data_IF_214972417658
#
_entry.id   IF_214972417658
#
_cell.length_a   1.000
_cell.length_b   1.000
_cell.length_c   1.000
_cell.angle_alpha   90.00
_cell.angle_beta   90.00
_cell.angle_gamma   90.00
#
_symmetry.space_group_name_H-M   'P 1'
#
loop_
_entity.id
_entity.type
_entity.pdbx_description
1 polymer ?
#
# COMPACT_ATOMS: atom_id res chain seq x y z
N UNK A 1 -38.61 30.86 31.78
CA UNK A 1 -37.69 30.88 30.79
C UNK A 1 -37.32 28.99 30.55
N UNK A 2 -37.46 28.46 29.75
CA UNK A 2 -37.02 26.70 29.75
C UNK A 2 -35.40 26.98 29.34
N UNK A 3 -34.92 26.48 30.12
CA UNK A 3 -33.37 26.29 29.60
C UNK A 3 -33.57 25.70 28.53
N UNK A 4 -32.30 26.37 26.98
CA UNK A 4 -32.04 25.57 26.14
C UNK A 4 -31.62 24.32 26.47
N UNK A 5 -31.73 23.50 25.50
CA UNK A 5 -31.30 21.96 25.81
C UNK A 5 -30.48 21.58 24.73
N UNK A 6 -28.83 21.09 24.62
CA UNK A 6 -27.81 21.33 23.92
C UNK A 6 -28.43 20.41 22.75
N UNK A 7 -29.58 19.89 22.42
CA UNK A 7 -30.03 18.93 21.08
C UNK A 7 -30.54 20.38 20.47
N UNK A 8 -30.93 21.30 21.37
CA UNK A 8 -32.24 22.39 20.53
C UNK A 8 -31.05 23.38 20.08
N UNK A 9 -29.78 23.25 20.29
CA UNK A 9 -28.64 24.28 19.49
C UNK A 9 -28.75 24.37 18.20
N UNK A 10 -28.63 24.95 17.03
CA UNK A 10 -27.87 25.24 15.67
C UNK A 10 -26.58 23.85 15.18
N UNK A 11 -26.97 22.82 14.17
CA UNK A 11 -26.23 22.33 14.20
C UNK A 11 -24.50 22.47 14.05
N UNK A 12 -24.20 23.80 13.59
CA UNK A 12 -22.89 24.16 14.08
C UNK A 12 -22.48 24.68 14.98
N UNK A 13 -23.10 24.78 15.79
CA UNK A 13 -22.91 25.14 16.91
C UNK A 13 -22.72 23.95 18.10
N UNK A 14 -23.19 23.00 18.04
CA UNK A 14 -23.04 21.40 18.33
C UNK A 14 -21.78 20.85 17.64
N UNK A 15 -21.99 20.86 16.59
CA UNK A 15 -20.04 20.78 16.12
C UNK A 15 -19.12 21.25 16.56
N UNK A 16 -19.23 22.55 16.66
CA UNK A 16 -17.97 23.29 17.39
C UNK A 16 -17.58 23.11 18.68
N UNK A 17 -19.14 22.62 19.61
CA UNK A 17 -18.70 22.06 21.14
C UNK A 17 -17.80 20.81 21.07
N UNK A 18 -18.48 19.82 20.12
CA UNK A 18 -18.15 18.81 20.08
C UNK A 18 -16.60 18.20 19.61
N UNK A 19 -16.43 19.76 18.51
CA UNK A 19 -15.03 19.56 18.28
C UNK A 19 -14.00 20.16 19.05
N UNK A 20 -13.98 20.83 19.99
CA UNK A 20 -13.69 21.48 21.39
C UNK A 20 -13.51 20.59 22.24
N UNK A 21 -14.95 19.75 23.26
CA UNK A 21 -14.75 18.78 23.57
C UNK A 21 -13.49 17.93 23.26
N UNK A 22 -13.37 17.12 21.91
CA UNK A 22 -12.31 16.00 21.38
C UNK A 22 -11.05 16.76 21.52
N UNK A 23 -10.76 17.69 21.31
CA UNK A 23 -9.31 18.22 21.19
C UNK A 23 -9.39 18.57 23.00
N UNK A 24 -9.77 18.79 24.38
CA UNK A 24 -9.91 18.74 25.59
C UNK A 24 -9.50 17.29 26.16
N UNK A 25 -10.69 16.32 25.82
CA UNK A 25 -10.47 15.16 26.15
C UNK A 25 -8.99 14.15 25.51
N UNK A 26 -8.71 14.87 24.45
CA UNK A 26 -7.51 14.63 23.96
C UNK A 26 -6.20 14.72 24.90
N UNK A 27 -6.35 16.35 25.10
CA UNK A 27 -4.95 16.52 25.66
C UNK A 27 -5.03 16.33 27.16
N UNK A 28 -6.02 15.93 27.98
CA UNK A 28 -6.67 15.42 29.22
C UNK A 28 -5.96 13.18 29.22
N UNK A 29 -6.19 12.99 27.89
CA UNK A 29 -5.60 11.58 27.42
C UNK A 29 -4.78 11.23 27.28
N UNK A 30 -3.59 12.64 26.51
CA UNK A 30 -2.23 12.41 26.69
C UNK A 30 -1.34 12.45 27.68
N UNK A 31 -1.65 13.34 28.93
CA UNK A 31 -0.89 13.22 30.40
C UNK A 31 -1.09 11.86 30.68
N UNK A 32 -1.96 11.21 30.47
CA UNK A 32 -1.82 9.45 31.34
C UNK A 32 -1.37 8.49 30.62
N UNK A 33 -1.03 8.57 29.25
CA UNK A 33 -0.32 7.47 28.83
C UNK A 33 0.64 7.23 28.61
N UNK A 34 1.03 7.66 29.57
CA UNK A 34 2.92 7.96 30.03
C UNK A 34 3.65 6.53 30.01
N UNK A 35 3.48 5.53 30.53
CA UNK A 35 3.68 3.89 30.60
C UNK A 35 2.94 2.70 29.60
N UNK A 36 3.61 2.00 28.67
CA UNK A 36 3.86 0.33 28.32
C UNK A 36 2.40 0.14 27.86
N UNK A 37 2.77 -0.83 26.56
CA UNK A 37 2.43 -1.41 25.72
C UNK A 37 1.16 -0.11 24.44
N UNK A 38 1.42 0.91 24.38
CA UNK A 38 0.42 1.85 23.56
C UNK A 38 1.15 2.54 22.39
N UNK A 39 2.76 2.25 22.33
CA UNK A 39 3.00 3.24 21.82
C UNK A 39 2.80 3.27 20.51
N UNK A 40 2.16 3.17 19.21
CA UNK A 40 1.80 2.95 17.98
C UNK A 40 0.42 3.68 18.55
N UNK A 41 -0.44 3.30 19.40
CA UNK A 41 -1.82 4.28 19.52
C UNK A 41 -1.47 5.64 19.89
N UNK A 42 -0.52 5.53 20.63
CA UNK A 42 0.09 6.70 21.36
C UNK A 42 0.85 7.75 20.80
N UNK A 43 1.87 7.50 19.57
CA UNK A 43 2.06 8.15 18.15
C UNK A 43 1.38 8.28 17.16
N UNK A 44 0.29 7.83 17.29
CA UNK A 44 -0.88 8.07 16.27
C UNK A 44 -1.88 9.50 17.43
N UNK A 45 -1.90 8.86 18.46
CA UNK A 45 -2.39 10.09 18.88
C UNK A 45 -2.01 11.15 19.16
N UNK A 46 -0.33 11.33 19.16
CA UNK A 46 0.65 12.66 19.56
C UNK A 46 0.54 13.22 18.25
N UNK A 47 0.26 12.47 17.04
CA UNK A 47 0.34 13.02 15.67
C UNK A 47 1.56 12.48 15.30
N UNK A 48 2.12 12.07 14.12
CA UNK A 48 3.08 11.43 13.54
C UNK A 48 4.02 12.83 13.56
N UNK A 49 3.58 13.84 13.38
CA UNK A 49 4.79 15.11 13.40
C UNK A 49 5.14 15.48 14.19
N UNK A 50 4.86 15.16 15.88
CA UNK A 50 5.18 15.39 17.09
C UNK A 50 6.19 14.53 17.30
N UNK A 51 6.38 13.11 16.81
CA UNK A 51 7.23 12.22 16.85
C UNK A 51 9.04 11.84 16.69
N UNK A 52 9.73 12.28 17.65
CA UNK A 52 11.23 12.79 17.24
C UNK A 52 11.27 11.61 15.68
N UNK A 53 12.10 12.44 15.42
CA UNK A 53 12.67 12.12 13.85
C UNK A 53 13.50 10.57 13.85
N UNK A 54 14.20 10.74 15.35
CA UNK A 54 15.43 9.44 15.41
C UNK A 54 14.46 8.11 16.18
N UNK A 55 12.99 8.24 15.97
CA UNK A 55 12.04 7.11 16.33
C UNK A 55 11.39 6.68 14.86
N UNK A 56 11.30 5.53 14.50
CA UNK A 56 10.75 4.88 13.30
C UNK A 56 9.33 4.87 14.16
N UNK A 57 8.81 6.08 13.59
CA UNK A 57 6.86 5.90 13.55
C UNK A 57 6.28 4.81 13.17
N UNK A 58 5.25 4.45 13.85
CA UNK A 58 4.46 3.56 13.53
C UNK A 58 3.31 3.96 13.59
N UNK A 59 2.62 3.70 12.08
CA UNK A 59 1.45 4.06 11.58
C UNK A 59 0.35 2.74 12.20
N UNK A 60 -0.48 3.17 12.73
CA UNK A 60 -1.94 2.84 13.14
C UNK A 60 -2.61 1.40 12.04
N UNK A 61 -2.68 0.32 11.87
CA UNK A 61 -2.90 -0.85 11.70
C UNK A 61 -4.49 -0.95 11.08
N UNK A 62 -4.79 -1.86 10.09
CA UNK A 62 -5.90 -2.37 9.93
C UNK A 62 -5.59 -3.42 9.07
N UNK A 63 -6.26 -4.50 9.92
CA UNK A 63 -5.97 -5.82 9.13
C UNK A 63 -7.43 -6.53 8.49
N UNK A 64 -7.42 -6.98 6.83
CA UNK A 64 -8.36 -7.39 5.97
C UNK A 64 -7.98 -8.28 5.86
N UNK A 65 -8.87 -8.91 5.23
CA UNK A 65 -9.21 -10.77 4.98
C UNK A 65 -10.07 -10.56 3.68
N UNK A 66 -9.27 -11.40 3.00
CA UNK A 66 -10.41 -11.97 1.78
C UNK A 66 -10.73 -13.06 1.77
N UNK A 67 -12.11 -13.52 1.25
CA UNK A 67 -12.79 -15.23 1.84
C UNK A 67 -12.61 -15.46 -0.38
N UNK A 68 -11.22 -16.14 -0.27
CA UNK A 68 -11.35 -16.81 -1.85
C UNK A 68 -12.79 -16.98 -2.26
N UNK A 69 -13.68 -17.31 -1.99
CA UNK A 69 -15.37 -17.80 -2.59
C UNK A 69 -16.00 -16.32 -2.90
N UNK A 70 -15.99 -14.94 -2.31
CA UNK A 70 -17.20 -14.61 -1.94
C UNK A 70 -16.21 -12.80 -2.38
N UNK A 71 -15.46 -12.33 -3.03
CA UNK A 71 -14.95 -11.39 -3.09
C UNK A 71 -15.13 -10.17 -2.05
N UNK A 72 -15.06 -11.00 -1.10
CA UNK A 72 -15.67 -10.45 1.17
C UNK A 72 -14.73 -10.23 1.70
N UNK A 73 -14.24 -8.66 1.35
CA UNK A 73 -12.82 -7.74 2.50
C UNK A 73 -14.11 -7.71 3.63
N UNK A 74 -13.15 -8.24 5.19
CA UNK A 74 -13.61 -8.51 6.20
C UNK A 74 -12.62 -7.40 7.25
N UNK A 75 -12.80 -6.39 7.60
CA UNK A 75 -11.99 -6.24 8.81
C UNK A 75 -11.99 -7.01 9.79
N UNK A 76 -10.89 -7.50 10.36
CA UNK A 76 -10.53 -8.08 11.72
C UNK A 76 -10.48 -7.43 12.47
N UNK A 77 -9.17 -6.51 12.55
CA UNK A 77 -8.76 -5.48 13.35
C UNK A 77 -8.64 -3.89 12.73
N UNK A 78 -9.30 -2.91 13.73
CA UNK A 78 -9.22 -1.79 13.12
C UNK A 78 -8.63 -0.80 14.13
N UNK A 79 -7.16 -0.13 14.36
CA UNK A 79 -6.70 0.18 15.45
C UNK A 79 -7.81 1.79 15.26
N UNK A 80 -7.52 2.12 14.08
CA UNK A 80 -8.48 3.71 13.94
C UNK A 80 -9.56 3.82 14.76
N UNK A 81 -10.44 2.62 14.80
CA UNK A 81 -11.84 2.62 15.44
C UNK A 81 -11.38 2.54 17.00
N UNK A 82 -10.49 1.58 17.54
CA UNK A 82 -9.96 1.75 18.73
C UNK A 82 -9.83 3.15 19.47
N UNK A 83 -8.39 3.84 18.64
CA UNK A 83 -8.15 4.97 19.03
C UNK A 83 -9.55 6.29 19.38
N UNK A 84 -10.47 5.93 18.31
CA UNK A 84 -11.66 6.90 18.44
C UNK A 84 -12.52 6.61 19.43
N UNK A 85 -12.85 5.10 19.72
CA UNK A 85 -13.21 4.76 21.53
C UNK A 85 -12.62 4.83 22.52
N UNK A 86 -11.17 5.48 22.20
CA UNK A 86 -10.20 5.86 23.60
C UNK A 86 -11.13 7.01 24.13
N UNK A 87 -11.88 8.01 23.56
CA UNK A 87 -12.26 9.30 23.40
C UNK A 87 -13.49 9.21 24.09
N UNK A 88 -13.83 9.76 25.56
CA UNK A 88 -15.16 9.47 25.87
C UNK A 88 -16.38 10.06 25.37
N UNK A 89 -16.20 11.19 25.00
CA UNK A 89 -17.17 11.68 24.22
C UNK A 89 -18.12 10.80 22.84
N UNK A 90 -17.02 9.82 22.33
CA UNK A 90 -17.76 9.13 21.19
C UNK A 90 -18.52 7.84 21.72
N UNK A 91 -18.86 7.93 22.59
CA UNK A 91 -19.74 7.00 23.21
C UNK A 91 -20.77 7.60 23.68
N UNK A 92 -21.18 9.27 23.72
CA UNK A 92 -21.87 9.94 24.05
C UNK A 92 -23.41 9.75 22.72
N UNK A 93 -23.34 10.31 21.47
CA UNK A 93 -24.53 9.71 20.52
C UNK A 93 -23.52 9.94 19.11
N UNK A 94 -24.34 9.30 18.05
CA UNK A 94 -23.95 9.42 16.64
C UNK A 94 -23.23 10.77 16.52
N UNK A 95 -23.22 11.77 16.68
CA UNK A 95 -22.75 13.42 16.22
C UNK A 95 -21.61 13.07 16.70
N UNK A 96 -21.33 13.17 18.38
CA UNK A 96 -20.10 13.03 18.85
C UNK A 96 -19.22 12.03 18.55
N UNK A 97 -19.57 10.56 18.27
CA UNK A 97 -18.81 9.63 17.29
C UNK A 97 -17.84 10.33 16.30
N UNK A 98 -19.03 10.73 15.72
CA UNK A 98 -18.30 11.39 14.26
C UNK A 98 -17.23 12.19 13.98
N UNK A 99 -17.47 13.25 15.19
CA UNK A 99 -16.77 14.51 15.82
C UNK A 99 -15.42 14.03 16.08
N UNK A 100 -15.40 12.88 16.93
CA UNK A 100 -14.08 12.32 17.44
C UNK A 100 -13.21 11.58 16.48
N UNK A 101 -13.91 10.91 15.38
CA UNK A 101 -13.56 10.31 14.46
C UNK A 101 -13.28 11.41 13.70
N UNK A 102 -13.55 12.60 13.48
CA UNK A 102 -13.22 13.70 12.18
C UNK A 102 -11.94 14.39 12.60
N UNK A 103 -11.84 14.47 14.37
CA UNK A 103 -10.72 14.80 14.72
C UNK A 103 -9.48 13.62 14.79
N UNK A 104 -9.51 12.70 15.19
CA UNK A 104 -9.11 11.35 14.68
C UNK A 104 -7.95 11.67 13.32
N UNK A 105 -9.19 11.40 12.19
CA UNK A 105 -8.46 11.76 10.71
C UNK A 105 -7.42 12.72 11.07
N UNK A 106 -7.83 14.18 11.20
CA UNK A 106 -7.08 15.27 10.98
C UNK A 106 -5.69 15.01 11.43
N UNK A 107 -5.24 14.08 12.34
CA UNK A 107 -3.99 13.86 12.99
C UNK A 107 -3.62 12.28 12.52
N UNK A 108 -4.52 11.89 11.53
CA UNK A 108 -3.77 9.79 10.93
C UNK A 108 -3.45 10.13 9.81
N UNK A 109 -2.50 10.48 9.10
CA UNK A 109 -2.22 11.08 7.83
C UNK A 109 -2.02 9.43 7.32
N UNK A 110 -1.27 7.94 7.53
CA UNK A 110 -0.47 7.31 7.75
C UNK A 110 -1.42 6.05 8.39
N UNK A 111 -1.65 4.99 7.24
CA UNK A 111 -2.20 3.27 7.60
C UNK A 111 -1.47 2.87 7.40
N UNK A 112 -1.42 1.76 8.34
CA UNK A 112 -0.67 0.51 7.64
C UNK A 112 -2.02 -0.85 7.39
N UNK A 113 -1.78 -1.33 6.28
CA UNK A 113 -3.22 -2.29 5.71
C UNK A 113 -1.95 -3.51 5.88
N UNK A 114 -2.50 -4.79 6.84
CA UNK A 114 -1.92 -6.26 7.02
C UNK A 114 -3.27 -6.56 5.90
N UNK A 115 -3.17 -7.52 4.88
CA UNK A 115 -3.85 -8.15 3.59
C UNK A 115 -3.42 -9.11 4.22
N UNK A 116 -4.77 -10.08 3.94
CA UNK A 116 -4.31 -11.62 3.91
C UNK A 116 -5.59 -12.27 2.74
N UNK A 117 -5.71 -13.86 2.47
CA UNK A 117 -6.49 -14.57 1.93
C UNK A 117 -6.57 -15.48 2.62
N UNK A 118 -7.51 -15.74 3.27
CA UNK A 118 -8.51 -16.84 4.05
C UNK A 118 -7.95 -18.44 3.46
N UNK A 119 -7.65 -19.01 3.84
CA UNK A 119 -7.53 -20.50 3.08
C UNK A 119 -8.35 -21.15 2.58
N UNK A 120 -9.07 -21.84 1.25
CA UNK A 120 -10.15 -22.08 0.46
C UNK A 120 -10.90 -22.64 2.00
N UNK A 121 -10.48 -23.48 2.73
CA UNK A 121 -10.91 -24.55 3.32
C UNK A 121 -11.31 -23.88 5.05
N UNK A 122 -10.97 -22.22 5.22
CA UNK A 122 -10.81 -21.56 6.80
C UNK A 122 -12.29 -21.39 6.66
N UNK A 123 -12.77 -21.30 8.04
CA UNK A 123 -14.42 -20.88 8.47
C UNK A 123 -14.97 -19.37 8.33
N UNK A 124 -15.02 -18.90 7.21
CA UNK A 124 -15.19 -17.76 6.98
C UNK A 124 -16.05 -16.43 7.91
N UNK A 125 -16.04 -16.89 9.26
CA UNK A 125 -16.69 -16.18 10.08
C UNK A 125 -16.17 -14.78 11.13
N UNK A 126 -14.54 -14.68 10.51
CA UNK A 126 -13.74 -13.92 11.54
C UNK A 126 -13.78 -12.40 10.82
N UNK A 127 -14.24 -11.30 11.19
CA UNK A 127 -14.07 -9.92 10.84
C UNK A 127 -15.64 -9.61 10.57
N UNK A 128 -15.71 -8.52 10.03
CA UNK A 128 -16.96 -7.35 9.78
C UNK A 128 -16.75 -6.96 8.09
N UNK A 129 -17.72 -7.47 7.62
CA UNK A 129 -17.64 -7.05 6.11
C UNK A 129 -18.03 -5.55 5.76
N UNK A 130 -16.77 -5.62 4.96
CA UNK A 130 -16.23 -3.81 4.79
C UNK A 130 -17.69 -3.63 3.75
N UNK A 131 -18.68 -2.99 3.77
CA UNK A 131 -19.44 -2.60 3.22
C UNK A 131 -19.22 -1.30 2.65
N UNK A 132 -18.87 -0.23 3.48
CA UNK A 132 -18.06 1.29 3.24
C UNK A 132 -16.71 1.47 3.86
N UNK A 133 -15.75 2.26 2.92
CA UNK A 133 -14.85 2.76 3.03
C UNK A 133 -14.43 2.99 5.04
N UNK A 134 -13.91 2.08 5.85
CA UNK A 134 -12.85 2.60 6.54
C UNK A 134 -12.81 4.24 7.10
N UNK A 135 -13.73 4.44 8.20
CA UNK A 135 -13.57 5.89 8.57
C UNK A 135 -12.47 6.72 8.26
N UNK A 136 -11.30 6.38 8.76
CA UNK A 136 -10.14 6.91 8.62
C UNK A 136 -9.35 7.91 7.58
N UNK A 137 -9.68 7.39 6.10
CA UNK A 137 -9.59 8.44 4.86
C UNK A 137 -7.66 8.89 5.09
N UNK A 138 -6.99 7.99 5.21
CA UNK A 138 -5.38 8.46 5.34
C UNK A 138 -4.83 9.14 3.83
N UNK A 139 -4.27 10.08 3.82
CA UNK A 139 -3.19 10.22 2.37
C UNK A 139 -2.35 9.40 2.20
N UNK A 140 -1.66 8.62 3.53
CA UNK A 140 -0.80 7.59 2.84
C UNK A 140 -0.96 6.42 3.46
N UNK A 141 -0.59 5.25 2.54
CA UNK A 141 -0.64 3.75 3.24
C UNK A 141 0.12 2.97 2.93
N UNK A 142 0.37 2.39 3.95
CA UNK A 142 1.55 1.60 4.04
C UNK A 142 0.96 -0.07 3.77
N UNK A 143 1.19 -0.75 2.72
CA UNK A 143 0.34 -2.01 2.35
C UNK A 143 1.99 -3.10 2.65
N UNK A 144 1.73 -4.11 3.88
CA UNK A 144 2.48 -4.48 4.66
C UNK A 144 2.28 -6.21 4.32
N UNK A 145 2.54 -7.10 3.94
CA UNK A 145 2.65 -8.18 4.12
C UNK A 145 1.84 -8.94 5.53
N UNK A 146 1.02 -9.32 5.77
CA UNK A 146 0.52 -9.95 6.94
C UNK A 146 1.01 -11.07 7.35
N UNK A 147 1.10 -12.42 6.16
CA UNK A 147 2.03 -13.72 6.63
C UNK A 147 3.44 -13.48 7.01
N UNK A 148 3.92 -13.88 8.35
CA UNK A 148 5.38 -13.88 8.28
C UNK A 148 5.92 -15.34 7.78
N UNK A 149 5.59 -15.66 7.40
CA UNK A 149 5.86 -16.77 5.70
C UNK A 149 6.22 -16.20 5.10
N UNK A 150 7.22 -16.10 4.72
CA UNK A 150 8.07 -15.59 3.40
C UNK A 150 6.89 -15.62 1.73
N UNK A 151 6.35 -15.77 1.69
CA UNK A 151 5.81 -16.20 0.32
C UNK A 151 5.51 -14.90 -0.10
N UNK A 152 5.53 -15.30 -1.81
CA UNK A 152 5.50 -14.18 -2.39
C UNK A 152 4.20 -13.89 -2.89
N UNK A 153 3.73 -12.45 -2.82
CA UNK A 153 2.64 -12.14 -3.38
C UNK A 153 1.83 -12.11 -2.55
N UNK A 154 0.51 -11.15 -2.26
CA UNK A 154 -0.33 -11.03 -1.42
C UNK A 154 -1.65 -10.48 -2.67
N UNK A 155 -1.57 -10.31 -3.53
CA UNK A 155 -2.54 -9.51 -4.44
C UNK A 155 -2.26 -10.36 -5.20
N UNK A 156 -3.23 -10.98 -6.21
CA UNK A 156 -3.08 -11.20 -7.49
C UNK A 156 -3.08 -10.27 -8.41
N UNK A 157 -3.06 -9.30 -8.44
CA UNK A 157 -2.56 -8.06 -9.89
C UNK A 157 -2.60 -6.86 -9.17
N UNK A 158 -1.77 -6.13 -10.08
CA UNK A 158 -2.35 -4.08 -9.41
C UNK A 158 -3.80 -3.72 -9.16
N UNK A 159 -4.43 -4.68 -9.96
CA UNK A 159 -6.12 -4.05 -10.13
C UNK A 159 -6.32 -4.45 -8.54
N UNK A 160 -5.96 -5.59 -8.39
CA UNK A 160 -7.05 -6.21 -6.68
C UNK A 160 -6.18 -5.47 -5.81
N UNK A 161 -4.74 -5.33 -5.86
CA UNK A 161 -4.41 -4.09 -4.63
C UNK A 161 -4.81 -2.54 -4.67
N UNK A 162 -5.32 -1.91 -5.87
CA UNK A 162 -6.11 -0.72 -6.18
C UNK A 162 -6.97 -1.09 -5.69
N UNK A 163 -8.24 -1.85 -6.13
CA UNK A 163 -9.45 -2.58 -5.05
C UNK A 163 -9.27 -2.21 -3.82
N UNK A 164 -8.67 -3.22 -3.50
CA UNK A 164 -8.89 -3.37 -1.83
C UNK A 164 -7.80 -1.96 -1.72
N UNK A 165 -7.16 -1.12 -1.22
CA UNK A 165 -7.19 0.19 -1.00
C UNK A 165 -8.05 0.95 -1.09
N UNK A 166 -8.96 1.40 -1.85
CA UNK A 166 -9.75 1.77 -2.64
C UNK A 166 -11.23 1.40 -1.81
N UNK A 167 -11.42 0.28 -1.86
CA UNK A 167 -12.62 -0.65 -0.68
C UNK A 167 -12.29 0.11 0.75
N UNK A 168 -10.89 0.21 1.23
CA UNK A 168 -10.93 0.05 2.50
C UNK A 168 -10.58 1.43 2.96
N UNK A 169 -9.69 2.43 2.10
CA UNK A 169 -9.55 3.39 2.89
C UNK A 169 -10.33 4.86 1.76
N UNK A 170 -10.97 4.05 0.40
CA UNK A 170 -11.41 5.32 -0.22
C UNK A 170 -10.57 6.28 -1.47
N UNK A 171 -10.96 6.80 -2.53
CA UNK A 171 -9.79 7.35 -3.54
C UNK A 171 -8.97 8.66 -3.11
N UNK A 172 -8.84 8.92 -1.63
CA UNK A 172 -8.43 10.36 -1.12
C UNK A 172 -6.55 9.92 -0.81
N UNK A 173 -6.47 8.73 -1.33
CA UNK A 173 -4.71 8.04 -1.24
C UNK A 173 -3.72 8.77 -2.73
N UNK A 174 -3.33 9.18 -1.90
CA UNK A 174 -2.10 9.78 -2.03
C UNK A 174 -0.62 9.66 -2.52
N UNK A 175 -0.53 8.45 -1.46
CA UNK A 175 0.61 7.83 -1.64
C UNK A 175 0.48 6.25 -0.96
N UNK A 176 1.15 5.26 -1.57
CA UNK A 176 1.15 4.31 -1.23
C UNK A 176 2.45 3.31 -1.18
N UNK A 177 3.22 2.87 -0.16
CA UNK A 177 4.18 2.45 0.65
C UNK A 177 3.97 1.00 0.85
N UNK A 178 4.54 0.28 -0.69
CA UNK A 178 5.14 -1.35 -0.12
C UNK A 178 6.09 -1.64 0.31
N UNK A 179 5.65 -2.17 1.90
CA UNK A 179 6.53 -2.94 1.91
C UNK A 179 6.73 -4.21 2.63
N UNK A 180 7.46 -4.86 2.22
CA UNK A 180 8.01 -6.27 1.82
C UNK A 180 9.18 -6.81 2.29
N UNK A 181 8.62 -7.89 2.42
CA UNK A 181 9.64 -8.52 3.37
C UNK A 181 9.82 -10.23 2.98
N UNK A 182 10.96 -10.32 1.65
CA UNK A 182 10.91 -11.83 0.68
C UNK A 182 12.57 -12.71 1.18
N UNK A 183 12.06 -14.07 0.54
CA UNK A 183 13.73 -14.63 0.46
C UNK A 183 14.12 -14.49 -0.67
N UNK A 184 15.33 -14.48 -0.76
CA UNK A 184 15.93 -14.40 -1.68
C UNK A 184 15.50 -15.38 -3.46
N UNK A 185 15.58 -16.62 -3.23
CA UNK A 185 15.29 -17.31 -3.90
C UNK A 185 13.47 -16.60 -4.73
N UNK A 186 12.89 -16.02 -4.52
CA UNK A 186 11.80 -15.70 -4.74
C UNK A 186 12.09 -15.13 -6.27
N UNK A 187 11.15 -15.89 -7.68
CA UNK A 187 11.26 -14.73 -8.61
C UNK A 187 10.91 -13.40 -8.40
N UNK A 188 11.53 -12.42 -9.48
CA UNK A 188 10.70 -11.03 -9.60
C UNK A 188 9.02 -10.67 -9.77
N UNK A 189 9.07 -11.17 -11.00
CA UNK A 189 7.38 -11.64 -11.25
C UNK A 189 6.33 -12.30 -9.97
N UNK A 190 6.49 -12.53 -8.72
CA UNK A 190 6.18 -13.54 -7.71
C UNK A 190 6.44 -12.14 -6.77
N UNK A 191 6.76 -11.17 -6.53
CA UNK A 191 7.58 -10.55 -5.67
C UNK A 191 5.94 -9.31 -5.23
N UNK A 192 5.50 -9.18 -6.12
CA UNK A 192 4.22 -8.41 -6.18
C UNK A 192 2.98 -8.99 -6.35
N UNK A 193 2.62 -9.62 -7.06
CA UNK A 193 1.62 -10.44 -7.74
C UNK A 193 1.52 -12.29 -7.51
N UNK A 194 1.05 -12.96 -7.53
CA UNK A 194 1.06 -14.24 -6.93
C UNK A 194 0.64 -14.85 -8.70
N UNK A 195 -0.15 -14.44 -9.65
CA UNK A 195 -0.19 -14.49 -11.05
C UNK A 195 0.28 -13.37 -12.05
N UNK A 196 1.68 -13.82 -12.12
CA UNK A 196 2.62 -12.60 -13.13
C UNK A 196 1.80 -12.84 -14.28
N UNK A 197 1.92 -12.18 -15.38
CA UNK A 197 1.35 -11.99 -16.76
C UNK A 197 1.53 -12.47 -17.68
N UNK A 198 1.14 -12.47 -18.57
CA UNK A 198 1.78 -13.48 -19.82
C UNK A 198 3.51 -13.95 -19.94
N UNK A 199 3.51 -14.91 -20.03
CA UNK A 199 5.28 -15.24 -20.96
C UNK A 199 5.67 -14.02 -22.08
N UNK A 200 4.83 -13.97 -22.91
CA UNK A 200 5.04 -12.32 -23.53
C UNK A 200 5.33 -11.16 -22.51
N UNK A 201 4.91 -10.77 -21.62
CA UNK A 201 5.30 -9.41 -20.89
C UNK A 201 6.46 -10.26 -19.97
N UNK A 202 6.58 -11.38 -19.51
CA UNK A 202 8.09 -11.00 -18.71
C UNK A 202 8.81 -11.41 -20.17
N UNK A 203 9.10 -11.88 -21.32
CA UNK A 203 9.61 -12.04 -22.02
C UNK A 203 10.45 -10.38 -22.59
N UNK A 204 9.16 -9.60 -22.74
CA UNK A 204 9.22 -8.03 -23.22
C UNK A 204 10.12 -7.37 -22.19
N UNK A 205 9.44 -7.46 -20.78
CA UNK A 205 10.76 -6.99 -19.54
C UNK A 205 11.57 -7.78 -19.88
N UNK A 206 11.96 -8.49 -20.29
CA UNK A 206 13.77 -8.98 -20.39
C UNK A 206 14.70 -8.11 -21.02
N UNK A 207 13.74 -7.18 -22.18
CA UNK A 207 14.39 -6.26 -23.57
C UNK A 207 14.08 -5.10 -23.43
N UNK A 208 13.93 -4.89 -21.93
CA UNK A 208 13.68 -3.23 -21.96
C UNK A 208 15.10 -2.65 -21.94
N UNK A 209 15.86 -2.02 -23.09
CA UNK A 209 16.71 -1.00 -22.96
C UNK A 209 16.74 0.36 -22.35
N UNK A 210 17.52 0.69 -21.57
CA UNK A 210 17.73 2.60 -21.16
C UNK A 210 17.71 3.44 -22.59
N UNK A 211 16.96 4.28 -22.90
CA UNK A 211 17.08 5.68 -23.60
C UNK A 211 18.17 6.43 -22.96
N UNK A 212 18.82 6.88 -23.71
CA UNK A 212 20.30 7.89 -23.13
C UNK A 212 20.20 8.82 -23.44
N UNK A 213 19.59 9.96 -22.58
CA UNK A 213 19.23 11.81 -22.69
C UNK A 213 21.08 12.31 -23.07
N UNK A 214 21.23 12.60 -24.21
CA UNK A 214 22.13 13.15 -24.76
C UNK A 214 21.73 14.94 -24.57
N UNK A 215 21.40 14.98 -23.32
CA UNK A 215 21.23 16.52 -22.76
C UNK A 215 22.16 17.03 -21.63
N UNK A 216 22.88 18.06 -22.37
CA UNK A 216 24.22 18.29 -20.96
C UNK A 216 23.20 18.80 -19.63
N UNK A 217 22.13 19.63 -20.04
CA UNK A 217 21.87 19.99 -19.09
C UNK A 217 20.25 19.15 -18.18
N UNK A 218 19.96 18.15 -18.45
CA UNK A 218 19.85 17.22 -17.81
C UNK A 218 20.29 16.87 -16.50
N UNK A 219 19.43 16.38 -15.34
CA UNK A 219 19.93 16.37 -14.31
C UNK A 219 20.74 14.77 -13.87
N UNK A 220 21.60 14.06 -13.75
CA UNK A 220 22.48 12.93 -14.36
C UNK A 220 21.88 11.87 -12.91
N UNK A 221 20.99 12.66 -12.25
CA UNK A 221 20.67 11.59 -10.80
C UNK A 221 18.75 11.57 -11.43
N UNK A 222 18.33 12.03 -12.23
CA UNK A 222 17.28 11.69 -12.38
C UNK A 222 16.94 11.00 -13.74
N UNK A 223 16.01 9.34 -13.13
CA UNK A 223 15.61 8.66 -14.45
C UNK A 223 13.68 8.42 -14.13
N UNK A 224 13.07 8.21 -15.86
CA UNK A 224 12.13 8.56 -15.68
C UNK A 224 11.77 7.55 -16.66
N UNK A 225 10.60 7.21 -15.98
CA UNK A 225 9.28 5.97 -17.20
C UNK A 225 8.10 7.16 -17.70
N UNK A 226 8.10 6.97 -18.64
CA UNK A 226 6.83 7.28 -19.73
C UNK A 226 5.47 6.34 -18.99
N UNK A 227 4.75 6.81 -19.16
CA UNK A 227 3.36 6.21 -18.80
C UNK A 227 2.65 5.85 -19.83
N UNK A 228 2.79 6.32 -21.45
CA UNK A 228 2.47 6.11 -22.49
C UNK A 228 2.70 4.68 -23.51
N UNK A 229 4.15 4.73 -23.27
CA UNK A 229 5.26 3.96 -23.64
C UNK A 229 5.64 2.95 -22.74
N UNK A 230 5.01 1.59 -22.01
CA UNK A 230 5.20 0.47 -21.54
C UNK A 230 6.66 0.44 -21.02
N UNK A 231 7.46 0.98 -21.51
CA UNK A 231 8.84 0.26 -22.05
C UNK A 231 10.10 1.20 -22.37
N UNK A 232 9.63 2.53 -21.96
CA UNK A 232 11.18 3.53 -22.29
C UNK A 232 11.45 3.83 -20.77
N UNK A 233 12.93 3.51 -20.62
CA UNK A 233 13.22 4.29 -19.23
C UNK A 233 14.74 5.17 -19.76
N UNK A 234 14.45 6.39 -19.04
CA UNK A 234 15.16 7.38 -19.71
C UNK A 234 16.12 7.86 -18.45
N UNK A 235 17.23 8.11 -19.03
CA UNK A 235 18.66 8.09 -18.09
C UNK A 235 19.25 9.40 -19.19
N UNK A 236 20.33 9.93 -17.78
CA UNK A 236 21.36 10.67 -18.62
C UNK A 236 22.64 9.90 -19.10
N UNK A 237 22.93 10.22 -20.30
CA UNK A 237 23.96 9.65 -20.64
C UNK A 237 25.31 10.25 -19.94
N UNK A 238 25.55 11.11 -19.42
CA UNK A 238 26.54 11.69 -18.36
C UNK A 238 26.73 11.07 -16.85
N UNK A 239 25.13 10.55 -17.06
CA UNK A 239 25.20 9.73 -15.62
C UNK A 239 26.21 8.03 -15.35
N UNK A 240 26.62 8.63 -13.45
CA UNK A 240 27.69 7.00 -13.60
C UNK A 240 27.21 5.89 -13.98
N UNK A 241 25.67 5.47 -14.97
CA UNK A 241 24.93 4.56 -14.87
C UNK A 241 26.25 3.10 -15.69
N UNK A 242 26.70 3.41 -16.33
CA UNK A 242 27.49 2.72 -17.69
C UNK A 242 27.67 1.05 -16.45
N UNK A 243 28.32 1.31 -15.38
CA UNK A 243 28.96 0.25 -14.55
C UNK A 243 27.64 -0.51 -13.46
N UNK A 244 26.61 0.45 -14.05
CA UNK A 244 25.74 -0.11 -12.39
C UNK A 244 24.20 -0.61 -13.55
N UNK A 245 24.51 -0.65 -14.32
CA UNK A 245 23.60 -1.77 -16.18
C UNK A 245 22.71 -2.78 -15.39
N UNK A 246 22.84 -3.34 -13.78
CA UNK A 246 22.09 -4.69 -13.89
C UNK A 246 21.07 -3.94 -12.89
N UNK A 247 21.47 -2.81 -11.42
CA UNK A 247 20.69 -2.14 -10.90
C UNK A 247 20.14 -1.08 -11.63
N UNK A 248 19.81 -0.56 -12.76
CA UNK A 248 19.35 -0.09 -13.34
C UNK A 248 17.74 -0.77 -14.37
N UNK A 249 18.69 -1.99 -14.42
CA UNK A 249 17.61 -3.05 -15.17
C UNK A 249 16.77 -3.66 -14.08
N UNK A 250 17.23 -3.85 -12.78
CA UNK A 250 16.39 -4.07 -11.80
C UNK A 250 15.27 -2.89 -11.30
N UNK A 251 15.79 -1.57 -10.88
CA UNK A 251 14.82 -0.20 -11.06
C UNK A 251 13.82 -0.36 -12.08
N UNK A 252 14.21 -0.46 -13.66
CA UNK A 252 13.26 -0.69 -14.58
C UNK A 252 12.35 -1.43 -14.18
N UNK A 253 12.46 -2.87 -13.60
CA UNK A 253 11.42 -3.72 -13.36
C UNK A 253 10.63 -3.31 -12.04
N UNK A 254 10.85 -2.64 -11.10
CA UNK A 254 10.47 -2.06 -9.98
C UNK A 254 9.22 -0.77 -10.52
N UNK A 255 9.71 -0.24 -12.00
CA UNK A 255 9.09 1.55 -12.20
C UNK A 255 8.05 0.45 -13.14
N UNK A 256 7.88 -0.56 -13.56
CA UNK A 256 6.88 -0.88 -14.33
C UNK A 256 6.14 -1.48 -13.42
N UNK A 257 6.72 -1.73 -12.20
CA UNK A 257 5.48 -2.74 -11.20
C UNK A 257 4.65 -1.08 -10.60
N UNK A 258 5.72 -0.76 -10.36
CA UNK A 258 4.98 1.28 -9.99
C UNK A 258 3.49 1.99 -11.12
N UNK A 259 4.41 1.36 -12.31
CA UNK A 259 3.42 1.61 -13.58
C UNK A 259 2.07 0.94 -13.25
N UNK A 260 2.10 0.02 -13.60
CA UNK A 260 1.15 -1.17 -13.37
C UNK A 260 0.31 -1.05 -12.30
N UNK A 261 0.37 -0.33 -11.21
CA UNK A 261 -0.45 0.17 -9.94
C UNK A 261 -0.91 1.83 -10.50
N UNK A 262 -0.28 2.54 -10.95
CA UNK A 262 -0.75 3.82 -11.61
C UNK A 262 -1.48 4.00 -12.46
N UNK A 263 -1.57 2.93 -13.33
CA UNK A 263 -2.18 2.46 -14.49
C UNK A 263 -3.69 1.91 -14.08
N UNK A 264 -3.70 0.94 -13.01
CA UNK A 264 -5.40 0.38 -12.41
C UNK A 264 -6.15 1.34 -11.62
N UNK A 265 -4.62 2.15 -11.17
CA UNK A 265 -5.35 3.50 -9.91
C UNK A 265 -6.00 4.63 -11.13
N UNK A 266 -6.25 4.61 -11.86
CA UNK A 266 -6.59 6.17 -12.93
C UNK A 266 -7.71 6.34 -12.41
N UNK A 267 -9.01 5.79 -12.03
CA UNK A 267 -10.22 5.42 -12.04
C UNK A 267 -10.48 5.03 -10.78
N UNK A 268 -9.79 5.24 -9.79
CA UNK A 268 -10.16 4.24 -7.89
C UNK A 268 -9.59 5.44 -7.25
N UNK A 269 -8.46 5.88 -7.84
CA UNK A 269 -7.18 6.75 -6.59
C UNK A 269 -6.66 7.24 -7.32
N UNK A 270 -7.46 8.86 -7.36
CA UNK A 270 -7.76 10.12 -8.35
C UNK A 270 -6.39 10.68 -7.81
N UNK A 271 -6.05 10.83 -6.50
CA UNK A 271 -4.87 11.43 -5.74
C UNK A 271 -3.45 10.62 -6.10
N UNK A 272 -3.79 9.11 -5.93
CA UNK A 272 -2.39 9.00 -6.09
C UNK A 272 -1.22 9.60 -7.19
N UNK A 273 -0.27 9.84 -6.37
CA UNK A 273 0.95 10.70 -7.06
C UNK A 273 2.32 10.22 -6.44
N UNK A 274 2.58 9.04 -5.33
CA UNK A 274 3.13 8.84 -4.99
C UNK A 274 3.59 7.26 -4.92
N UNK A 275 4.01 6.20 -5.33
CA UNK A 275 4.34 5.17 -4.76
C UNK A 275 6.29 4.64 -4.30
N UNK A 276 5.96 4.57 -2.66
CA UNK A 276 7.27 3.87 -2.36
C UNK A 276 7.79 2.46 -2.17
N UNK A 277 8.77 1.86 -2.64
CA UNK A 277 9.12 0.62 -2.13
C UNK A 277 10.13 0.73 -1.67
N UNK A 278 10.16 -0.03 -0.05
CA UNK A 278 11.01 -0.75 0.96
C UNK A 278 10.56 -1.96 1.03
N UNK A 279 11.74 -2.69 0.40
CA UNK A 279 11.97 -4.06 0.21
C UNK A 279 13.10 -4.91 0.97
N UNK A 280 12.85 -5.74 1.73
CA UNK A 280 14.03 -6.45 2.66
C UNK A 280 13.97 -7.84 2.22
N UNK A 281 15.30 -8.13 1.38
CA UNK A 281 15.40 -9.33 0.83
C UNK A 281 16.25 -10.20 1.93
N UNK A 282 15.68 -11.43 2.37
CA UNK A 282 16.91 -12.38 3.44
C UNK A 282 17.69 -13.29 2.57
N UNK A 283 18.89 -13.69 2.56
CA UNK A 283 19.52 -14.73 2.16
C UNK A 283 20.41 -15.01 3.36
N UNK A 284 20.25 -16.16 3.56
CA UNK A 284 21.83 -16.92 4.68
C UNK A 284 21.97 -15.95 5.68
N UNK A 285 20.80 -15.71 6.14
CA UNK A 285 20.63 -14.96 7.65
C UNK A 285 20.97 -13.29 7.39
N UNK A 286 21.49 -12.69 6.32
CA UNK A 286 21.89 -11.72 6.18
C UNK A 286 20.53 -10.32 5.13
N UNK A 287 20.32 -9.19 5.89
CA UNK A 287 18.99 -8.89 4.96
C UNK A 287 20.09 -7.36 4.57
N UNK A 288 19.51 -7.72 3.05
CA UNK A 288 19.31 -6.18 2.19
C UNK A 288 18.59 -5.80 1.79
N UNK A 289 18.45 -4.61 1.20
CA UNK A 289 17.33 -3.42 1.28
C UNK A 289 17.30 -2.98 -0.53
N UNK A 290 16.46 -2.84 -0.99
CA UNK A 290 15.88 -2.56 -1.72
C UNK A 290 15.01 -1.26 -1.74
N UNK A 291 15.42 0.05 -2.12
CA UNK A 291 14.26 1.25 -1.67
C UNK A 291 14.30 2.20 -3.07
N UNK A 292 13.34 2.96 -2.85
CA UNK A 292 13.12 3.96 -4.03
C UNK A 292 11.84 4.50 -4.01
N UNK A 293 11.76 5.87 -4.47
CA UNK A 293 10.42 6.90 -4.41
C UNK A 293 10.07 6.97 -5.65
N UNK A 294 8.87 6.82 -6.29
CA UNK A 294 8.69 6.95 -7.58
C UNK A 294 7.60 8.21 -7.75
N UNK A 295 7.80 9.22 -7.91
CA UNK A 295 6.88 10.00 -8.43
C UNK A 295 6.12 10.79 -9.79
N UNK A 296 4.85 10.28 -9.67
CA UNK A 296 4.25 10.81 -10.76
C UNK A 296 4.13 12.39 -10.93
N UNK A 297 4.07 12.85 -12.55
CA UNK A 297 4.02 14.39 -12.94
C UNK A 297 3.55 14.18 -14.36
N UNK A 298 2.67 14.41 -14.70
CA UNK A 298 1.61 14.44 -15.43
C UNK A 298 1.60 12.84 -16.16
N UNK A 299 2.21 12.46 -17.37
CA UNK A 299 2.15 10.81 -17.76
C UNK A 299 3.20 10.73 -17.54
N UNK A 300 4.05 10.50 -16.85
CA UNK A 300 5.57 10.31 -16.32
C UNK A 300 5.85 10.18 -15.07
N UNK A 301 6.66 8.31 -14.46
CA UNK A 301 7.15 8.58 -13.57
C UNK A 301 9.08 8.85 -12.90
N UNK A 302 8.81 9.29 -12.51
CA UNK A 302 10.59 10.09 -11.95
C UNK A 302 10.76 9.41 -10.39
N UNK A 303 11.74 8.48 -10.72
CA UNK A 303 13.12 8.55 -9.61
C UNK A 303 14.43 9.05 -9.79
N UNK A 304 14.69 9.38 -8.43
CA UNK A 304 16.01 10.23 -8.23
C UNK A 304 16.76 8.80 -8.07
N UNK A 305 17.78 9.24 -8.73
CA UNK A 305 18.69 7.75 -8.43
C UNK A 305 19.88 7.45 -7.42
N UNK A 306 19.64 9.20 -6.60
CA UNK A 306 20.66 9.43 -5.42
C UNK A 306 19.86 7.99 -4.19
N UNK A 307 18.33 8.38 -4.11
CA UNK A 307 17.42 7.81 -3.22
C UNK A 307 17.17 6.08 -3.84
N UNK A 308 18.02 5.84 -4.71
CA UNK A 308 17.50 4.31 -5.07
C UNK A 308 18.95 3.40 -4.28
N UNK A 309 18.55 2.45 -3.22
CA UNK A 309 19.08 1.65 -2.74
C UNK A 309 18.99 0.44 -3.24
N UNK A 310 19.82 -0.03 -3.73
CA UNK A 310 19.99 -1.41 -4.53
C UNK A 310 19.98 -2.46 -3.35
N UNK A 311 19.35 -3.64 -3.34
CA UNK A 311 19.76 -4.93 -2.33
C UNK A 311 20.13 -5.92 -2.96
N UNK A 312 19.62 -6.39 -3.75
CA UNK A 312 20.02 -8.00 -4.66
C UNK A 312 19.24 -7.98 -5.59
N UNK A 313 20.11 -8.91 -6.51
CA UNK A 313 19.71 -9.03 -7.85
C UNK A 313 18.56 -10.26 -7.40
N UNK A 314 17.28 -9.81 -8.12
CA UNK A 314 15.97 -10.97 -8.26
C UNK A 314 15.84 -11.49 -9.52
N UNK A 315 16.54 -12.96 -9.86
CA UNK A 315 15.97 -12.54 -11.20
C UNK A 315 14.27 -13.31 -11.83
N UNK A 316 14.34 -13.46 -12.25
CA UNK A 316 12.94 -14.04 -13.28
C UNK A 316 13.40 -15.34 -13.04
N UNK A 317 12.18 -16.34 -12.91
CA UNK A 317 11.95 -17.78 -13.18
C UNK A 317 12.87 -18.09 -14.26
N UNK A 318 14.03 -19.19 -14.40
CA UNK A 318 14.92 -19.79 -15.26
C UNK A 318 13.74 -20.34 -15.94
N UNK A 319 13.37 -19.48 -17.50
CA UNK A 319 12.88 -19.33 -18.85
C UNK A 319 12.90 -20.87 -19.55
N UNK A 320 14.17 -21.69 -18.41
CA UNK A 320 14.54 -23.02 -19.64
C UNK A 320 14.26 -23.79 -18.81
N UNK A 321 14.11 -24.04 -17.39
CA UNK A 321 14.04 -24.94 -16.40
C UNK A 321 13.07 -25.55 -16.68
N UNK A 322 12.76 -27.29 -17.02
CA UNK A 322 12.29 -28.62 -17.55
C UNK A 322 11.39 -29.26 -16.61
N UNK A 323 10.63 -27.97 -15.63
CA UNK A 323 10.32 -28.66 -14.19
C UNK A 323 8.96 -27.72 -14.05
N UNK A 324 8.49 -26.43 -14.41
CA UNK A 324 7.21 -26.11 -13.85
C UNK A 324 6.08 -26.24 -14.64
N UNK A 325 5.46 -27.63 -15.51
CA UNK A 325 4.32 -28.02 -15.91
C UNK A 325 3.76 -28.93 -15.34
N UNK A 326 4.32 -29.64 -14.47
CA UNK A 326 3.59 -31.29 -13.92
C UNK A 326 3.03 -31.10 -12.19
N UNK A 327 3.56 -30.68 -11.02
CA UNK A 327 3.55 -30.72 -9.96
C UNK A 327 2.43 -30.25 -9.24
N UNK A 328 1.77 -28.68 -9.81
CA UNK A 328 0.91 -28.48 -8.42
C UNK A 328 -0.26 -27.64 -9.62
N UNK A 329 -1.27 -27.92 -10.16
CA UNK A 329 -2.48 -27.43 -10.28
C UNK A 329 -3.05 -27.68 -11.85
N UNK A 330 -2.96 -28.91 -12.37
CA UNK A 330 -3.67 -29.52 -13.53
C UNK A 330 -5.36 -28.52 -13.47
N UNK A 331 -5.94 -27.61 -14.53
CA UNK A 331 -7.15 -27.21 -14.80
C UNK A 331 -7.78 -26.54 -14.50
N UNK A 332 -8.15 -25.61 -15.34
CA UNK A 332 -9.54 -24.65 -15.47
C UNK A 332 -9.65 -23.63 -16.40
N UNK A 333 -8.97 -24.01 -17.37
CA UNK A 333 -9.31 -23.49 -19.03
C UNK A 333 -9.23 -24.02 -20.25
N UNK A 334 -10.23 -24.85 -20.24
CA UNK A 334 -10.85 -25.57 -21.74
C UNK A 334 -12.19 -26.64 -21.16
N UNK A 335 -13.24 -26.35 -20.78
CA UNK A 335 -14.05 -26.74 -20.57
C UNK A 335 -15.93 -26.10 -20.68
N UNK A 336 -15.25 -25.02 -20.85
CA UNK A 336 -17.13 -24.43 -21.42
C UNK A 336 -16.75 -23.64 -22.43
N UNK A 337 -17.17 -23.98 -23.71
CA UNK A 337 -17.26 -24.04 -25.10
C UNK A 337 -17.84 -24.95 -25.84
N UNK A 338 -18.93 -25.63 -25.25
CA UNK A 338 -20.04 -25.74 -26.28
C UNK A 338 -21.59 -25.04 -26.49
N UNK A 339 -21.63 -24.77 -27.63
CA UNK A 339 -22.58 -24.46 -28.24
C UNK A 339 -23.56 -25.62 -29.46
N UNK A 340 -24.68 -26.45 -29.17
CA UNK A 340 -25.63 -26.77 -29.57
C UNK A 340 -25.48 -27.11 -31.29
N UNK A 341 -25.69 -28.69 -31.14
CA UNK A 341 -26.97 -28.96 -32.29
C UNK A 341 -27.41 -30.45 -32.27
N UNK A 342 -28.98 -31.02 -32.30
CA UNK A 342 -29.08 -32.43 -32.64
C UNK A 342 -28.45 -33.29 -32.85
#
# INVERSE_FOLDING_TARGET
>A
MSATTFTQLPRELRDMIWSEAAAIQYQLYLAELAASSADRVREAFIGYDNVPPDVRRQPLRVYVRESHQKDKLRVVVNEFQILVNRLPMATVCFEARSQAAQYCRDQIKTMNLFYAIDAPDAPSSVGYDILEPVFVKPTTVMVTKSDYHVKPGCFDSPEHLVDVVNRVFGSGVEQINLDFLFHSHNTFEHIYWTHPGSLVDILELHSIEPIEIDDPSHDQSLVFMTTEQRKSVHVSKNSQAPFEYYKLRQLTYHLQKCHEIMDAAKHKLLRLQRIELDMSSVSWNNYTRTCFQAIKKGSVLWVNWRDYQFGSNHSFANLHGSKRWDESGTAWINRFGGPENT
#
